data_IF_721988139921
#
_entry.id   IF_721988139921
#
_cell.length_a   1.000
_cell.length_b   1.000
_cell.length_c   1.000
_cell.angle_alpha   90.00
_cell.angle_beta   90.00
_cell.angle_gamma   90.00
#
_symmetry.space_group_name_H-M   'P 1'
#
loop_
_entity.id
_entity.type
_entity.pdbx_description
1 polymer ?
#
# COMPACT_ATOMS: atom_id res chain seq x y z
N UNK A 1 -37.32 -3.97 22.64
CA UNK A 1 -37.06 -3.70 21.65
C UNK A 1 -35.89 -2.19 21.32
N UNK A 2 -35.14 -2.38 20.78
CA UNK A 2 -34.58 -3.13 19.17
C UNK A 2 -32.81 -3.05 19.56
N UNK A 3 -32.47 -4.50 19.70
CA UNK A 3 -31.32 -5.02 19.49
C UNK A 3 -30.66 -4.39 17.91
N UNK A 4 -30.20 -3.89 17.43
CA UNK A 4 -29.38 -3.00 16.38
C UNK A 4 -28.14 -4.03 16.27
N UNK A 5 -28.23 -5.62 16.10
CA UNK A 5 -27.24 -6.13 15.60
C UNK A 5 -26.29 -5.51 14.45
N UNK A 6 -25.40 -4.73 14.29
CA UNK A 6 -24.28 -4.41 13.16
C UNK A 6 -24.61 -5.60 12.11
N UNK A 7 -24.82 -6.10 11.40
CA UNK A 7 -24.10 -7.04 10.77
C UNK A 7 -23.13 -6.51 9.71
N UNK A 8 -21.97 -6.77 10.08
CA UNK A 8 -20.55 -6.41 9.41
C UNK A 8 -21.38 -8.07 8.50
N UNK A 9 -21.80 -7.24 7.11
CA UNK A 9 -21.22 -7.56 5.89
C UNK A 9 -20.14 -8.33 5.44
N UNK A 10 -19.65 -9.62 6.29
CA UNK A 10 -19.01 -10.95 5.82
C UNK A 10 -19.00 -10.84 4.49
N UNK A 11 -17.88 -10.89 3.65
CA UNK A 11 -17.46 -10.79 2.38
C UNK A 11 -18.01 -11.99 1.77
N UNK A 12 -19.26 -12.11 0.97
CA UNK A 12 -19.51 -13.39 0.52
C UNK A 12 -18.54 -14.39 -0.32
N UNK A 13 -17.15 -13.86 -0.49
CA UNK A 13 -16.27 -14.51 -1.37
C UNK A 13 -15.02 -14.63 -0.26
N UNK A 14 -15.31 -14.18 0.57
CA UNK A 14 -13.82 -14.57 1.59
C UNK A 14 -13.08 -15.78 1.40
N UNK A 15 -13.58 -16.90 1.27
CA UNK A 15 -12.61 -18.21 0.94
C UNK A 15 -12.01 -18.23 -0.67
N UNK A 16 -12.39 -17.40 -1.51
CA UNK A 16 -12.31 -17.17 -2.40
C UNK A 16 -10.88 -16.16 -2.73
N UNK A 17 -11.08 -15.39 -1.69
CA UNK A 17 -10.13 -14.39 -1.43
C UNK A 17 -8.89 -14.55 -0.83
N UNK A 18 -8.99 -15.53 0.09
CA UNK A 18 -8.02 -16.39 0.95
C UNK A 18 -7.39 -17.16 0.44
N UNK A 19 -7.73 -17.73 -0.27
CA UNK A 19 -7.00 -19.38 -0.97
C UNK A 19 -6.34 -18.30 -2.48
N UNK A 20 -6.81 -17.40 -2.90
CA UNK A 20 -6.15 -16.70 -4.20
C UNK A 20 -5.21 -15.84 -3.39
N UNK A 21 -5.02 -15.35 -1.94
CA UNK A 21 -4.10 -14.30 -1.15
C UNK A 21 -3.22 -15.78 -1.29
N UNK A 22 -3.09 -16.97 -0.34
CA UNK A 22 -2.00 -17.62 0.12
C UNK A 22 -1.33 -18.11 -1.46
N UNK A 23 -1.97 -18.22 -2.95
CA UNK A 23 -1.96 -18.25 -4.27
C UNK A 23 -0.83 -17.39 -4.18
N UNK A 24 -1.14 -15.78 -4.21
CA UNK A 24 -0.10 -14.42 -4.18
C UNK A 24 0.79 -14.98 -3.68
N UNK A 25 0.60 -15.28 -2.39
CA UNK A 25 1.83 -15.25 -1.74
C UNK A 25 3.19 -15.97 -1.61
N UNK A 26 2.72 -17.69 -2.63
CA UNK A 26 3.54 -18.44 -2.89
C UNK A 26 4.36 -18.11 -4.01
N UNK A 27 3.39 -17.06 -5.37
CA UNK A 27 4.12 -16.83 -6.64
C UNK A 27 5.46 -16.10 -6.16
N UNK A 28 5.02 -14.66 -4.98
CA UNK A 28 5.74 -14.11 -5.06
C UNK A 28 6.93 -14.45 -3.93
N UNK A 29 6.62 -15.07 -2.97
CA UNK A 29 7.73 -15.99 -2.10
C UNK A 29 8.60 -17.08 -2.63
N UNK A 30 7.92 -17.84 -3.12
CA UNK A 30 8.73 -19.23 -3.38
C UNK A 30 9.17 -19.06 -5.23
N UNK A 31 8.26 -18.52 -5.81
CA UNK A 31 8.46 -18.65 -7.02
C UNK A 31 9.16 -17.13 -7.63
N UNK A 32 8.80 -16.53 -7.12
CA UNK A 32 9.35 -15.07 -7.21
C UNK A 32 9.07 -14.10 -8.79
N UNK A 33 7.55 -14.86 -8.69
CA UNK A 33 6.82 -14.38 -10.03
C UNK A 33 5.69 -12.77 -9.69
N UNK A 34 6.32 -11.60 -9.51
CA UNK A 34 5.71 -10.41 -8.94
C UNK A 34 4.73 -10.54 -10.10
N UNK A 35 4.38 -10.71 -11.56
CA UNK A 35 3.43 -10.02 -12.29
C UNK A 35 2.34 -11.39 -11.95
N UNK A 36 2.50 -12.81 -11.51
CA UNK A 36 1.81 -13.47 -11.07
C UNK A 36 1.19 -13.25 -9.60
N UNK A 37 1.30 -12.93 -8.87
CA UNK A 37 1.22 -12.31 -7.20
C UNK A 37 0.46 -10.95 -7.44
N UNK A 38 0.93 -10.20 -8.70
CA UNK A 38 -0.32 -9.03 -8.51
C UNK A 38 -1.45 -9.50 -9.08
N UNK A 39 -1.53 -10.40 -10.30
CA UNK A 39 -2.51 -10.30 -11.10
C UNK A 39 -3.68 -11.02 -9.95
N UNK A 40 -3.19 -12.58 -8.93
CA UNK A 40 -4.10 -12.96 -7.75
C UNK A 40 -4.71 -11.56 -7.13
N UNK A 41 -3.89 -11.04 -6.80
CA UNK A 41 -4.42 -9.77 -5.75
C UNK A 41 -4.99 -8.52 -6.63
N UNK A 42 -4.93 -8.36 -7.66
CA UNK A 42 -5.94 -8.21 -8.40
C UNK A 42 -7.39 -9.07 -9.01
N UNK A 43 -7.44 -10.03 -8.97
CA UNK A 43 -8.47 -10.95 -8.45
C UNK A 43 -9.11 -10.94 -7.38
N UNK A 44 -8.41 -10.66 -6.15
CA UNK A 44 -8.97 -10.52 -4.46
C UNK A 44 -9.90 -9.09 -4.51
N UNK A 45 -9.42 -8.50 -4.79
CA UNK A 45 -9.58 -7.11 -4.78
C UNK A 45 -11.21 -6.62 -5.64
N UNK A 46 -11.27 -7.53 -7.10
CA UNK A 46 -12.47 -7.56 -7.61
C UNK A 46 -13.59 -8.50 -6.91
N UNK A 47 -12.98 -9.88 -5.88
CA UNK A 47 -14.02 -10.49 -5.30
C UNK A 47 -14.74 -9.98 -4.46
N UNK A 48 -13.50 -9.29 -3.68
CA UNK A 48 -13.61 -8.74 -2.34
C UNK A 48 -15.02 -7.54 -2.65
N UNK A 49 -15.08 -7.39 -3.42
CA UNK A 49 -15.68 -5.95 -3.68
C UNK A 49 -17.62 -6.06 -3.98
N UNK A 50 -17.77 -7.75 -4.33
CA UNK A 50 -18.50 -7.74 -4.95
C UNK A 50 -19.30 -8.35 -3.89
N UNK A 51 -20.61 -7.87 -4.15
CA UNK A 51 -21.86 -7.85 -2.49
C UNK A 51 -22.17 -9.56 -3.40
N UNK A 52 -22.36 -10.51 -3.85
CA UNK A 52 -22.73 -11.47 -3.56
C UNK A 52 -21.89 -13.16 -4.12
N UNK A 53 -22.39 -13.80 -3.71
CA UNK A 53 -21.84 -15.09 -3.75
C UNK A 53 -21.28 -15.15 -4.95
N UNK A 54 -20.23 -15.51 -5.97
CA UNK A 54 -19.88 -16.19 -7.06
C UNK A 54 -20.30 -17.36 -7.17
N UNK A 55 -20.86 -18.10 -8.38
CA UNK A 55 -21.52 -19.26 -8.04
C UNK A 55 -20.44 -20.03 -9.20
N UNK A 56 -19.92 -19.76 -10.34
CA UNK A 56 -18.78 -19.77 -11.14
C UNK A 56 -17.60 -19.11 -11.49
N UNK A 57 -16.77 -19.70 -12.42
CA UNK A 57 -15.75 -18.88 -12.52
C UNK A 57 -16.02 -18.40 -13.97
N UNK A 58 -17.08 -18.67 -14.43
CA UNK A 58 -17.51 -18.00 -15.75
C UNK A 58 -18.03 -16.47 -15.38
N UNK A 59 -18.94 -16.54 -14.16
CA UNK A 59 -18.98 -15.77 -13.32
C UNK A 59 -18.51 -14.66 -12.81
N UNK A 60 -17.37 -15.50 -12.37
CA UNK A 60 -16.74 -14.64 -11.97
C UNK A 60 -15.27 -13.85 -12.59
N UNK A 61 -15.17 -13.95 -14.08
CA UNK A 61 -14.69 -13.82 -15.03
C UNK A 61 -15.47 -12.36 -15.77
N UNK A 62 -16.71 -12.61 -15.34
CA UNK A 62 -17.59 -11.70 -16.25
C UNK A 62 -17.74 -10.41 -15.01
N UNK A 63 -16.97 -10.50 -14.23
CA UNK A 63 -16.90 -9.29 -12.80
C UNK A 63 -16.05 -8.24 -13.10
N UNK A 64 -15.27 -8.32 -13.98
CA UNK A 64 -13.96 -7.44 -14.26
C UNK A 64 -14.45 -6.90 -15.59
N UNK A 65 -15.63 -7.14 -16.20
CA UNK A 65 -15.85 -6.58 -17.61
C UNK A 65 -16.98 -5.47 -17.04
N UNK A 66 -17.68 -5.20 -16.44
CA UNK A 66 -18.32 -3.87 -15.76
C UNK A 66 -17.49 -2.57 -15.40
N UNK A 67 -16.82 -2.03 -16.76
CA UNK A 67 -17.09 -0.40 -16.65
C UNK A 67 -17.74 0.47 -17.37
N UNK A 68 -18.47 0.95 -16.83
CA UNK A 68 -19.16 1.92 -17.23
C UNK A 68 -18.37 3.43 -17.79
N UNK A 69 -17.69 3.42 -18.90
CA UNK A 69 -16.89 4.66 -19.52
C UNK A 69 -18.20 5.83 -19.74
N UNK A 70 -18.43 6.46 -18.59
CA UNK A 70 -19.12 8.09 -18.39
C UNK A 70 -17.89 9.21 -18.99
N UNK A 71 -17.81 9.60 -20.18
CA UNK A 71 -16.57 10.25 -20.53
C UNK A 71 -17.33 11.77 -20.09
N UNK A 72 -16.97 12.28 -19.25
CA UNK A 72 -17.24 13.89 -19.16
C UNK A 72 -16.23 14.31 -19.71
N UNK A 73 -16.84 15.31 -20.67
CA UNK A 73 -15.43 16.32 -21.87
C UNK A 73 -15.81 17.84 -21.62
N UNK A 74 -14.39 18.11 -20.35
CA UNK A 74 -14.92 20.27 -20.36
C UNK A 74 -13.71 19.97 -19.01
N UNK A 75 -12.42 20.59 -19.22
CA UNK A 75 -12.44 21.85 -19.54
C UNK A 75 -10.81 22.00 -19.88
N UNK A 76 -10.20 22.41 -21.07
CA UNK A 76 -9.25 23.55 -20.63
C UNK A 76 -9.31 24.82 -21.45
N UNK A 77 -9.66 25.48 -20.43
CA UNK A 77 -9.00 26.91 -21.45
C UNK A 77 -8.87 27.75 -19.78
N UNK A 78 -7.41 27.92 -19.72
CA UNK A 78 -7.20 29.64 -20.31
C UNK A 78 -5.27 29.72 -20.48
N UNK A 79 -5.29 30.07 -22.19
CA UNK A 79 -4.65 31.70 -22.77
C UNK A 79 -4.68 31.65 -24.16
N UNK A 80 -4.92 32.79 -24.66
CA UNK A 80 -5.06 32.90 -25.96
C UNK A 80 -3.93 33.03 -27.11
N UNK A 81 -4.10 31.80 -27.98
CA UNK A 81 -3.43 31.59 -29.39
C UNK A 81 -4.77 31.18 -30.43
N UNK A 82 -4.74 32.27 -31.09
CA UNK A 82 -5.72 32.32 -32.18
C UNK A 82 -6.00 30.81 -33.21
N UNK A 83 -7.52 30.93 -32.73
CA UNK A 83 -8.36 30.31 -33.41
C UNK A 83 -7.77 29.59 -35.12
N UNK A 84 -7.55 28.38 -35.17
CA UNK A 84 -7.69 27.53 -36.23
C UNK A 84 -6.80 26.08 -35.87
N UNK A 85 -5.97 26.01 -35.02
CA UNK A 85 -5.59 24.19 -35.04
C UNK A 85 -5.67 23.17 -33.98
N UNK A 86 -7.06 23.11 -33.03
CA UNK A 86 -7.77 22.67 -32.20
C UNK A 86 -8.72 21.53 -32.70
N UNK A 87 -8.44 21.13 -33.78
CA UNK A 87 -10.19 19.52 -34.17
C UNK A 87 -8.76 18.70 -34.78
N UNK A 88 -9.31 17.46 -34.05
CA UNK A 88 -9.00 16.36 -34.51
C UNK A 88 -8.08 15.38 -33.69
N UNK A 89 -8.41 15.07 -32.66
CA UNK A 89 -7.80 14.01 -32.01
C UNK A 89 -8.85 13.53 -31.00
N UNK A 90 -9.95 13.02 -31.27
CA UNK A 90 -11.32 12.54 -30.71
C UNK A 90 -10.46 10.84 -31.49
N UNK A 91 -10.09 10.22 -30.72
CA UNK A 91 -9.63 8.76 -30.45
C UNK A 91 -11.02 8.02 -29.99
N UNK A 92 -11.38 7.17 -30.00
CA UNK A 92 -11.85 6.17 -29.39
C UNK A 92 -11.36 5.57 -28.56
N UNK A 93 -11.25 5.73 -27.28
CA UNK A 93 -10.64 4.59 -26.64
C UNK A 93 -10.86 3.36 -26.08
N UNK A 94 -10.55 2.20 -26.92
CA UNK A 94 -10.32 0.95 -26.90
C UNK A 94 -10.96 0.60 -25.18
N UNK A 95 -12.08 -0.03 -25.21
CA UNK A 95 -13.02 -0.59 -24.05
C UNK A 95 -11.97 -1.51 -23.48
N UNK A 96 -11.08 -1.40 -22.26
CA UNK A 96 -10.21 -2.10 -21.96
C UNK A 96 -10.50 -3.07 -21.46
N UNK A 97 -10.13 -4.44 -21.93
CA UNK A 97 -10.45 -6.00 -21.52
C UNK A 97 -10.55 -6.13 -20.02
N UNK A 98 -11.83 -6.45 -19.18
CA UNK A 98 -11.83 -6.63 -17.57
C UNK A 98 -11.11 -7.27 -17.44
N UNK A 99 -10.17 -6.56 -16.96
CA UNK A 99 -8.67 -7.53 -16.60
C UNK A 99 -8.98 -7.77 -14.49
N UNK A 100 -8.98 -8.85 -14.25
CA UNK A 100 -9.09 -9.07 -13.25
C UNK A 100 -9.39 -10.79 -12.43
N UNK A 101 -10.07 -11.38 -13.46
CA UNK A 101 -10.13 -12.52 -13.37
C UNK A 101 -9.46 -13.55 -14.51
N UNK A 102 -9.02 -14.06 -14.98
CA UNK A 102 -8.82 -14.31 -16.53
C UNK A 102 -9.21 -16.09 -16.26
N UNK A 103 -9.10 -16.94 -17.43
CA UNK A 103 -9.29 -18.24 -16.97
C UNK A 103 -9.14 -19.43 -16.21
N UNK A 104 -7.77 -19.21 -15.93
CA UNK A 104 -6.65 -19.79 -14.94
C UNK A 104 -7.20 -19.37 -13.82
N UNK A 105 -7.96 -18.33 -13.27
CA UNK A 105 -8.45 -17.83 -12.14
C UNK A 105 -9.73 -18.45 -11.86
N UNK A 106 -10.71 -18.01 -13.05
CA UNK A 106 -12.15 -19.27 -13.18
C UNK A 106 -12.11 -20.39 -12.90
N UNK A 107 -11.21 -21.05 -13.50
CA UNK A 107 -11.11 -22.81 -13.85
C UNK A 107 -10.75 -23.24 -11.80
N UNK A 108 -9.56 -22.14 -11.49
CA UNK A 108 -9.56 -22.29 -9.99
C UNK A 108 -10.87 -22.34 -8.68
N UNK A 109 -11.46 -21.40 -9.13
CA UNK A 109 -12.84 -21.09 -8.27
C UNK A 109 -13.90 -21.86 -8.84
N UNK A 110 -13.54 -22.43 -10.11
CA UNK A 110 -14.70 -23.82 -9.99
C UNK A 110 -14.25 -24.92 -9.68
N UNK A 111 -12.49 -25.07 -9.82
CA UNK A 111 -12.67 -26.36 -8.88
C UNK A 111 -12.51 -26.27 -7.50
N UNK A 112 -12.20 -25.15 -6.63
CA UNK A 112 -12.88 -24.85 -5.63
C UNK A 112 -14.42 -24.98 -4.91
N UNK A 113 -15.33 -24.64 -6.04
CA UNK A 113 -16.92 -24.62 -5.60
C UNK A 113 -16.88 -25.93 -5.75
N UNK A 114 -16.49 -26.90 -6.84
CA UNK A 114 -16.78 -28.51 -6.81
C UNK A 114 -16.26 -29.54 -5.74
N UNK A 115 -14.92 -28.92 -5.02
CA UNK A 115 -14.39 -29.94 -4.17
C UNK A 115 -14.63 -29.59 -2.68
N UNK A 116 -14.45 -28.34 -2.57
CA UNK A 116 -13.96 -27.40 -1.72
C UNK A 116 -12.56 -26.74 -1.19
N UNK A 117 -11.58 -27.77 -2.29
CA UNK A 117 -10.34 -27.56 -2.20
C UNK A 117 -9.31 -27.27 -3.10
N UNK A 118 -8.22 -27.07 -3.17
CA UNK A 118 -7.59 -26.77 -4.71
C UNK A 118 -6.23 -27.60 -4.65
N UNK A 119 -5.99 -28.21 -5.63
CA UNK A 119 -5.21 -29.48 -5.49
C UNK A 119 -3.94 -29.09 -5.34
N UNK A 120 -4.08 -27.80 -6.36
CA UNK A 120 -2.42 -27.08 -6.44
C UNK A 120 -1.94 -26.26 -4.58
N UNK A 121 -2.63 -25.68 -4.20
CA UNK A 121 -2.51 -25.29 -2.87
C UNK A 121 -2.05 -26.52 -1.92
N UNK A 122 -3.08 -27.91 -1.68
CA UNK A 122 -2.72 -29.23 -1.21
C UNK A 122 -1.11 -29.83 -1.12
N UNK A 123 -0.85 -29.11 -2.64
CA UNK A 123 0.58 -29.63 -2.81
C UNK A 123 1.68 -28.50 -2.13
N UNK A 124 1.54 -27.21 -2.34
CA UNK A 124 2.51 -26.24 -1.63
C UNK A 124 2.14 -26.15 -0.63
N UNK A 125 1.18 -26.75 0.35
CA UNK A 125 1.05 -26.89 1.96
C UNK A 125 1.86 -27.87 2.37
N UNK A 126 2.19 -29.07 1.52
CA UNK A 126 2.58 -29.90 1.74
C UNK A 126 4.08 -30.23 1.74
N UNK A 127 4.85 -29.15 0.59
CA UNK A 127 6.11 -28.96 0.31
C UNK A 127 6.61 -28.00 1.51
N UNK A 128 7.31 -28.39 2.44
CA UNK A 128 8.39 -28.05 3.63
C UNK A 128 9.24 -27.20 3.35
N UNK A 129 9.87 -26.85 2.15
CA UNK A 129 10.48 -26.03 1.74
C UNK A 129 9.63 -24.30 1.43
N UNK A 130 8.70 -24.77 0.44
CA UNK A 130 7.57 -23.70 0.61
C UNK A 130 6.80 -22.75 1.47
N UNK A 131 6.52 -24.12 2.45
CA UNK A 131 5.93 -23.61 3.77
C UNK A 131 7.07 -22.70 4.77
N UNK A 132 8.74 -23.22 5.06
CA UNK A 132 9.64 -22.62 5.50
C UNK A 132 10.04 -21.58 4.89
N UNK A 133 10.09 -21.51 3.66
CA UNK A 133 9.84 -19.54 2.80
C UNK A 133 8.66 -18.59 3.33
N UNK A 134 7.78 -18.91 2.89
CA UNK A 134 6.57 -18.44 3.62
C UNK A 134 6.56 -17.81 5.07
N UNK A 135 7.29 -18.91 6.01
CA UNK A 135 7.14 -18.58 7.27
C UNK A 135 8.30 -17.39 7.53
N UNK A 136 9.42 -17.68 6.93
CA UNK A 136 10.56 -16.65 7.54
C UNK A 136 10.38 -15.34 6.63
N UNK A 137 9.72 -15.25 5.15
CA UNK A 137 9.00 -14.18 4.39
C UNK A 137 8.40 -13.32 5.60
N UNK A 138 7.10 -13.32 6.59
CA UNK A 138 7.11 -12.79 7.62
C UNK A 138 7.78 -11.82 8.73
N UNK A 139 8.84 -11.94 8.42
CA UNK A 139 9.74 -11.66 9.29
C UNK A 139 10.36 -9.99 8.41
N UNK A 140 9.55 -9.02 9.05
CA UNK A 140 10.59 -7.71 8.16
C UNK A 140 11.74 -7.74 8.22
N UNK A 141 12.25 -7.51 7.02
CA UNK A 141 13.22 -7.54 6.06
C UNK A 141 13.94 -8.68 5.74
N UNK A 142 13.11 -10.00 5.96
CA UNK A 142 13.65 -11.09 5.16
C UNK A 142 12.42 -10.96 3.67
N UNK A 143 13.47 -11.00 3.09
CA UNK A 143 12.71 -11.24 1.30
C UNK A 143 13.06 -12.43 0.82
N UNK A 144 11.99 -12.99 -0.34
CA UNK A 144 12.17 -14.04 -1.00
C UNK A 144 13.81 -14.67 -1.09
N UNK A 145 14.57 -14.15 -1.31
CA UNK A 145 16.06 -14.46 -1.33
C UNK A 145 16.41 -14.99 -1.00
N UNK A 146 16.32 -14.06 0.43
CA UNK A 146 16.85 -14.45 1.94
C UNK A 146 16.57 -15.09 2.82
N UNK A 147 14.77 -15.42 2.44
CA UNK A 147 13.77 -16.87 3.16
C UNK A 147 14.77 -18.07 2.27
N UNK A 148 14.97 -18.24 1.09
CA UNK A 148 15.78 -19.00 0.34
C UNK A 148 16.90 -19.88 0.68
N UNK A 149 18.16 -18.77 1.14
CA UNK A 149 19.22 -18.92 1.46
C UNK A 149 19.10 -19.57 2.73
N UNK A 150 18.22 -18.98 3.69
CA UNK A 150 18.05 -19.51 5.11
C UNK A 150 18.07 -21.05 5.39
N UNK A 151 16.88 -21.13 4.40
CA UNK A 151 16.38 -22.45 4.17
C UNK A 151 17.21 -23.58 4.15
N UNK A 152 18.45 -23.69 2.77
CA UNK A 152 19.24 -24.01 2.48
C UNK A 152 20.68 -24.29 3.07
N UNK A 153 20.44 -23.05 4.28
CA UNK A 153 21.38 -23.49 5.46
C UNK A 153 20.87 -24.11 6.93
N UNK A 154 19.82 -24.87 6.50
CA UNK A 154 19.30 -25.55 7.81
C UNK A 154 18.14 -24.78 8.56
N UNK A 155 17.75 -23.67 8.16
CA UNK A 155 16.91 -22.71 9.05
C UNK A 155 15.62 -22.59 8.84
N UNK A 156 14.78 -23.47 9.25
CA UNK A 156 12.99 -23.61 8.63
C UNK A 156 11.99 -23.40 9.19
N UNK A 157 12.18 -22.49 10.36
CA UNK A 157 11.12 -21.88 10.98
C UNK A 157 11.82 -20.21 11.53
N UNK A 158 10.35 -19.94 12.42
CA UNK A 158 10.93 -18.58 12.91
C UNK A 158 11.87 -18.88 14.55
N UNK A 159 11.48 -20.15 15.25
CA UNK A 159 11.95 -20.75 16.77
C UNK A 159 13.90 -21.28 16.38
N UNK A 160 14.15 -21.69 15.20
CA UNK A 160 14.76 -22.18 14.67
C UNK A 160 15.85 -20.51 14.06
N UNK A 161 15.03 -20.14 13.63
CA UNK A 161 15.66 -18.11 13.07
C UNK A 161 16.33 -17.67 14.85
N UNK A 162 15.65 -17.57 15.35
CA UNK A 162 15.82 -16.72 17.24
C UNK A 162 17.64 -17.83 17.41
N UNK A 163 17.51 -18.80 17.30
CA UNK A 163 19.26 -19.48 17.59
C UNK A 163 19.92 -18.85 16.91
N UNK A 164 19.94 -18.35 15.74
CA UNK A 164 20.83 -17.99 14.24
C UNK A 164 20.95 -16.51 14.26
N UNK A 165 20.65 -15.51 15.39
CA UNK A 165 21.01 -13.83 15.64
C UNK A 165 22.03 -13.39 14.10
N UNK A 166 23.00 -14.12 14.40
CA UNK A 166 24.35 -13.72 13.64
C UNK A 166 24.61 -14.05 12.33
N UNK A 167 23.73 -14.77 11.50
CA UNK A 167 23.10 -14.38 9.98
C UNK A 167 22.15 -13.35 9.94
N UNK A 168 21.47 -12.58 10.56
CA UNK A 168 20.66 -11.70 10.45
C UNK A 168 21.35 -10.52 10.44
N UNK A 169 21.10 -9.43 9.48
CA UNK A 169 21.51 -7.96 9.12
C UNK A 169 20.81 -7.45 10.61
N UNK A 170 21.17 -6.19 10.74
CA UNK A 170 20.08 -4.96 11.89
C UNK A 170 18.68 -5.15 11.75
N UNK A 171 18.12 -5.41 10.01
CA UNK A 171 16.75 -4.85 10.25
C UNK A 171 16.18 -5.99 10.39
N UNK A 172 16.59 -7.32 10.02
CA UNK A 172 16.17 -8.85 10.20
C UNK A 172 16.53 -8.79 11.86
N UNK A 173 17.12 -8.96 12.29
CA UNK A 173 17.17 -8.83 13.93
C UNK A 173 16.01 -8.20 14.39
N UNK A 174 16.18 -6.99 14.13
CA UNK A 174 14.86 -5.80 14.92
C UNK A 174 13.38 -6.68 14.58
N UNK A 175 13.68 -6.72 13.14
CA UNK A 175 12.20 -7.79 12.55
C UNK A 175 12.22 -8.92 13.08
N UNK A 176 12.61 -9.66 14.13
CA UNK A 176 12.77 -10.89 14.49
C UNK A 176 12.22 -10.75 15.96
N UNK A 177 13.00 -9.64 16.76
CA UNK A 177 13.15 -9.30 18.22
C UNK A 177 11.31 -9.18 18.31
N UNK A 178 11.02 -8.27 17.13
CA UNK A 178 9.20 -7.57 17.19
C UNK A 178 8.22 -7.96 16.57
N UNK A 179 8.29 -9.92 16.36
CA UNK A 179 7.66 -10.51 15.22
C UNK A 179 6.49 -10.68 15.64
N UNK A 180 6.33 -11.16 16.91
CA UNK A 180 5.01 -11.26 17.30
C UNK A 180 4.13 -9.76 17.04
N UNK A 181 4.76 -8.69 17.83
CA UNK A 181 3.89 -7.18 17.73
C UNK A 181 3.55 -6.70 16.75
N UNK A 182 4.53 -7.43 15.69
CA UNK A 182 3.81 -6.70 14.23
C UNK A 182 3.12 -7.53 13.65
N UNK A 183 2.67 -8.70 13.75
CA UNK A 183 1.44 -9.37 13.42
C UNK A 183 0.37 -8.75 13.62
N UNK A 184 0.78 -8.13 14.78
CA UNK A 184 -0.90 -7.79 15.92
C UNK A 184 -1.02 -6.10 15.26
N UNK A 185 -2.33 -6.07 14.63
CA UNK A 185 -3.27 -4.90 13.93
C UNK A 185 -3.39 -3.94 14.88
N UNK A 186 -2.83 -2.69 14.80
CA UNK A 186 -3.12 -1.69 15.00
C UNK A 186 -4.37 -1.19 15.32
N UNK A 187 -5.28 -0.73 16.53
CA UNK A 187 -7.15 -0.51 16.93
C UNK A 187 -6.73 1.01 16.54
N UNK A 188 -7.52 1.98 15.52
CA UNK A 188 -7.80 3.10 15.17
C UNK A 188 -7.34 4.38 16.36
N UNK A 189 -7.74 4.11 17.61
CA UNK A 189 -7.86 4.55 18.90
C UNK A 189 -6.25 4.90 19.42
N UNK A 190 -5.40 3.72 18.96
CA UNK A 190 -4.12 3.97 19.16
C UNK A 190 -2.90 4.32 17.98
N UNK A 191 -3.63 4.69 16.80
CA UNK A 191 -2.91 5.46 16.09
C UNK A 191 -3.19 7.00 15.78
N UNK A 192 -4.66 6.97 16.63
CA UNK A 192 -4.98 8.45 16.98
C UNK A 192 -4.05 9.37 18.33
N UNK A 193 -3.28 8.13 19.22
CA UNK A 193 -2.39 8.55 20.49
C UNK A 193 -0.84 8.82 20.17
N UNK A 194 -0.52 7.78 18.82
CA UNK A 194 0.88 7.92 18.16
C UNK A 194 0.86 9.31 17.48
N UNK A 195 0.19 9.44 16.47
CA UNK A 195 -0.41 10.88 16.00
C UNK A 195 -0.46 11.89 16.56
N UNK A 196 -1.40 12.15 17.66
CA UNK A 196 -1.58 12.77 18.47
C UNK A 196 0.43 13.46 19.26
N UNK A 197 0.87 12.54 19.89
CA UNK A 197 2.32 12.52 20.58
C UNK A 197 3.10 12.99 19.23
N UNK A 198 3.08 12.22 18.35
CA UNK A 198 4.05 13.21 17.15
C UNK A 198 3.69 14.23 16.88
N UNK A 199 2.94 14.65 16.41
CA UNK A 199 2.32 15.93 15.71
C UNK A 199 2.78 16.99 17.00
N UNK A 200 2.76 16.86 17.78
CA UNK A 200 3.10 17.54 19.07
C UNK A 200 4.37 17.47 19.27
N UNK A 201 4.95 16.74 18.94
CA UNK A 201 6.57 16.76 19.58
C UNK A 201 7.47 17.03 17.90
N UNK A 202 6.54 17.29 16.60
CA UNK A 202 7.01 17.33 15.51
C UNK A 202 7.03 19.15 15.53
N UNK A 203 5.52 19.24 16.20
CA UNK A 203 4.90 20.93 15.99
C UNK A 203 6.24 22.12 16.94
N UNK A 204 6.85 21.63 18.49
CA UNK A 204 7.38 22.04 19.15
C UNK A 204 9.39 22.15 18.52
N UNK A 205 9.54 21.75 17.54
CA UNK A 205 11.04 21.17 16.63
C UNK A 205 11.16 22.87 15.56
N UNK A 206 9.52 22.40 15.15
CA UNK A 206 9.34 23.89 14.07
C UNK A 206 7.94 23.80 13.90
N UNK A 207 7.01 25.00 13.66
CA UNK A 207 5.89 24.89 13.54
C UNK A 207 5.55 24.52 11.82
N UNK A 208 5.80 24.88 11.31
CA UNK A 208 6.10 24.97 10.08
C UNK A 208 6.33 23.56 9.31
N UNK A 209 6.81 22.84 9.98
CA UNK A 209 6.15 21.23 10.02
C UNK A 209 4.68 21.24 9.19
N UNK A 210 4.32 20.13 8.59
CA UNK A 210 3.14 19.94 8.22
C UNK A 210 3.40 18.32 8.30
N UNK A 211 2.74 17.41 9.14
CA UNK A 211 3.00 16.40 9.06
C UNK A 211 0.97 15.46 9.24
N UNK A 212 1.00 14.56 8.51
CA UNK A 212 -0.42 13.53 8.31
C UNK A 212 0.03 12.15 8.43
N UNK A 213 -1.08 11.42 8.89
CA UNK A 213 -1.11 9.98 8.85
C UNK A 213 -1.73 9.85 8.07
N UNK A 214 -1.18 8.85 6.78
CA UNK A 214 -1.60 8.27 5.39
C UNK A 214 -2.20 7.03 5.66
N UNK A 215 -1.79 6.13 4.86
CA UNK A 215 -2.29 4.89 4.57
C UNK A 215 -3.55 4.26 5.44
N UNK A 216 -3.63 3.15 5.47
CA UNK A 216 -5.10 2.66 6.01
C UNK A 216 -6.16 3.58 7.02
N UNK A 217 -5.41 4.35 7.99
CA UNK A 217 -5.93 5.59 8.52
C UNK A 217 -6.19 6.27 7.82
N UNK A 218 -5.77 7.14 7.48
CA UNK A 218 -6.47 8.25 6.27
C UNK A 218 -7.69 7.66 5.55
N UNK A 219 -7.45 6.38 5.05
CA UNK A 219 -8.52 5.66 4.21
C UNK A 219 -9.77 5.19 5.10
N UNK A 220 -10.07 5.88 6.87
CA UNK A 220 -11.02 5.39 7.59
C UNK A 220 -10.91 3.69 8.11
N UNK A 221 -9.99 2.94 8.01
CA UNK A 221 -9.67 1.92 8.65
C UNK A 221 -10.09 1.68 10.12
N UNK A 222 -10.75 0.92 10.72
CA UNK A 222 -10.73 0.43 12.31
C UNK A 222 -9.82 0.03 12.73
N UNK A 223 -8.74 -0.41 12.10
CA UNK A 223 -7.70 -0.85 12.43
C UNK A 223 -6.29 -0.51 11.33
N UNK A 224 -5.17 -0.47 11.39
CA UNK A 224 -3.95 -0.42 10.16
C UNK A 224 -3.15 -1.43 10.77
N UNK A 225 -1.87 -1.67 10.34
CA UNK A 225 -0.60 -2.45 9.77
C UNK A 225 0.57 -2.07 10.74
N UNK A 226 0.67 -0.76 9.98
CA UNK A 226 1.37 0.20 10.66
C UNK A 226 1.25 1.68 10.29
N UNK A 227 2.33 2.41 11.04
CA UNK A 227 1.85 3.77 11.26
C UNK A 227 2.80 4.73 10.09
N UNK A 228 1.54 5.30 8.64
CA UNK A 228 2.90 5.90 7.75
C UNK A 228 2.62 7.64 7.74
N UNK A 229 3.84 7.89 8.28
CA UNK A 229 3.63 9.23 8.41
C UNK A 229 4.05 10.48 7.14
N UNK A 230 3.59 11.05 6.31
CA UNK A 230 3.95 11.99 5.36
C UNK A 230 4.20 13.70 6.41
N UNK A 231 5.49 14.14 6.01
CA UNK A 231 6.06 14.86 6.43
C UNK A 231 6.49 16.27 4.98
N UNK A 232 6.46 17.49 5.03
CA UNK A 232 7.02 18.42 4.44
C UNK A 232 7.35 19.44 5.19
N UNK A 233 7.79 20.52 4.99
CA UNK A 233 8.59 21.99 5.76
C UNK A 233 8.71 22.67 4.35
N UNK A 234 8.00 23.78 4.71
CA UNK A 234 8.18 24.96 3.25
C UNK A 234 9.92 25.20 3.07
N UNK A 235 10.97 24.85 3.72
CA UNK A 235 12.00 25.03 3.32
C UNK A 235 12.68 23.92 2.26
N UNK A 236 11.81 23.28 2.47
CA UNK A 236 12.30 21.93 1.48
C UNK A 236 11.58 21.96 0.24
N UNK A 237 11.77 22.29 -0.86
CA UNK A 237 10.83 21.81 -2.53
C UNK A 237 12.04 21.39 -3.33
N UNK A 238 11.14 20.93 -4.25
CA UNK A 238 11.92 20.04 -5.48
C UNK A 238 13.06 21.20 -6.27
N UNK A 239 13.04 22.51 -6.05
CA UNK A 239 13.86 23.43 -6.52
C UNK A 239 15.37 23.55 -5.36
N UNK A 240 14.89 22.89 -4.00
CA UNK A 240 16.67 23.09 -2.82
C UNK A 240 17.07 22.60 -3.60
N UNK A 241 18.83 22.97 -3.52
CA UNK A 241 19.37 22.42 -3.14
C UNK A 241 20.10 21.79 -2.23
N UNK A 242 20.44 20.61 -2.45
CA UNK A 242 21.62 19.63 -1.07
C UNK A 242 20.42 19.08 0.04
N UNK A 243 20.73 18.14 0.66
CA UNK A 243 19.65 17.65 1.71
C UNK A 243 19.64 18.29 3.22
N UNK A 244 18.22 18.95 3.15
CA UNK A 244 17.83 19.02 4.18
C UNK A 244 18.00 17.87 5.38
N UNK A 245 18.33 18.41 6.96
CA UNK A 245 18.61 17.49 8.15
C UNK A 245 17.11 17.55 8.85
N UNK A 246 16.22 17.93 8.10
CA UNK A 246 14.88 17.76 8.59
C UNK A 246 14.42 16.86 9.39
N UNK A 247 14.37 15.45 8.71
CA UNK A 247 13.92 14.27 8.94
C UNK A 247 14.87 13.87 9.86
N UNK A 248 15.85 13.96 10.18
CA UNK A 248 16.56 12.97 11.13
C UNK A 248 16.16 14.32 12.34
N UNK A 249 16.30 15.57 12.69
CA UNK A 249 16.14 16.10 13.70
C UNK A 249 14.56 16.02 13.85
N UNK A 250 13.63 15.44 13.34
CA UNK A 250 12.18 14.91 13.65
C UNK A 250 12.53 13.44 14.36
N UNK A 251 13.43 12.43 14.05
CA UNK A 251 13.23 11.40 14.29
C UNK A 251 14.22 11.40 15.64
N UNK A 252 15.08 11.82 15.39
CA UNK A 252 15.73 12.30 16.61
C UNK A 252 15.08 12.90 17.94
N UNK A 253 13.86 13.87 17.54
CA UNK A 253 13.00 14.21 18.82
C UNK A 253 12.21 13.18 19.22
N UNK A 254 11.75 12.47 18.03
CA UNK A 254 10.98 11.45 18.82
C UNK A 254 11.56 10.47 19.41
N UNK A 255 12.42 9.69 19.08
CA UNK A 255 13.51 9.02 19.90
C UNK A 255 13.84 9.60 21.34
N UNK A 256 14.05 10.86 21.25
CA UNK A 256 14.31 11.71 22.44
C UNK A 256 13.11 11.31 23.33
N UNK A 257 11.82 11.24 23.01
CA UNK A 257 10.68 11.00 23.64
C UNK A 257 10.19 10.16 24.14
N UNK A 258 11.17 8.71 23.73
CA UNK A 258 10.94 7.40 23.38
C UNK A 258 9.87 7.02 23.02
N UNK A 259 9.38 7.83 21.92
CA UNK A 259 7.80 7.54 20.83
C UNK A 259 8.89 6.38 19.94
N UNK A 260 9.74 6.52 19.20
CA UNK A 260 10.58 6.08 18.42
C UNK A 260 11.89 5.18 19.50
N UNK A 261 11.41 3.62 19.30
CA UNK A 261 12.32 2.57 20.15
C UNK A 261 13.54 2.11 19.57
N UNK A 262 13.36 1.89 17.95
CA UNK A 262 14.15 0.94 17.34
C UNK A 262 14.10 1.49 15.90
N UNK A 263 14.94 1.38 14.51
CA UNK A 263 15.45 2.05 13.81
C UNK A 263 15.65 0.83 13.01
N UNK A 264 15.71 0.87 11.76
CA UNK A 264 15.65 -0.38 10.37
C UNK A 264 16.13 0.18 9.63
N UNK A 265 15.50 1.54 8.82
CA UNK A 265 16.19 2.61 7.93
C UNK A 265 16.18 3.68 8.45
N UNK A 266 17.23 4.28 8.05
CA UNK A 266 17.13 5.76 8.21
C UNK A 266 18.03 7.12 7.20
N UNK A 267 17.74 7.63 6.23
CA UNK A 267 17.99 8.10 4.97
C UNK A 267 17.88 9.70 5.38
N UNK A 268 18.13 10.72 3.99
CA UNK A 268 17.27 11.96 4.60
C UNK A 268 16.15 12.09 4.09
N UNK A 269 15.05 11.33 3.49
CA UNK A 269 14.00 11.32 3.13
C UNK A 269 12.88 10.20 3.14
N UNK A 270 13.64 9.46 4.19
CA UNK A 270 12.47 7.99 4.62
C UNK A 270 13.19 7.20 5.87
N UNK A 271 12.52 7.51 6.71
CA UNK A 271 12.38 6.84 7.68
C UNK A 271 11.98 5.55 7.87
N UNK A 272 12.17 4.47 8.43
CA UNK A 272 11.54 3.01 8.92
C UNK A 272 11.90 2.61 10.05
N UNK A 273 11.17 2.38 11.50
CA UNK A 273 11.52 2.39 12.60
C UNK A 273 10.72 1.46 13.13
N UNK A 274 10.50 1.82 14.41
CA UNK A 274 9.72 1.05 15.38
C UNK A 274 9.22 2.24 16.37
N UNK A 275 7.63 2.27 17.05
CA UNK A 275 7.18 2.90 17.68
C UNK A 275 6.53 2.36 18.99
N UNK A 276 6.07 2.59 19.75
CA UNK A 276 5.22 2.83 21.26
C UNK A 276 5.03 4.01 21.48
N UNK A 277 3.18 3.24 22.13
CA UNK A 277 2.50 4.53 23.06
C UNK A 277 3.23 4.85 24.36
N UNK A 278 3.42 6.18 24.57
CA UNK A 278 4.22 6.60 25.56
C UNK A 278 3.61 6.34 27.02
N UNK A 279 4.02 6.69 28.22
CA UNK A 279 3.66 6.04 29.22
C UNK A 279 2.53 7.14 30.10
N UNK A 280 1.17 7.31 30.16
CA UNK A 280 0.24 7.80 30.27
C UNK A 280 0.37 8.01 31.96
N UNK A 281 1.03 7.00 32.99
CA UNK A 281 1.26 6.80 34.00
C UNK A 281 2.00 5.63 34.58
N UNK A 282 3.34 6.12 35.19
CA UNK A 282 3.79 4.44 36.12
C UNK A 282 2.88 3.95 37.01
N UNK A 283 2.59 2.65 36.18
CA UNK A 283 2.20 1.24 36.60
C UNK A 283 0.93 0.61 35.76
N UNK A 284 0.73 1.24 34.37
CA UNK A 284 -0.46 0.85 33.75
C UNK A 284 -0.31 -0.37 33.33
N UNK A 285 -0.83 -1.59 33.95
CA UNK A 285 -0.39 -2.73 33.17
C UNK A 285 -1.10 -3.33 31.87
N UNK A 286 -1.33 -2.30 31.20
CA UNK A 286 -1.60 -2.41 30.03
C UNK A 286 -0.80 -3.16 28.79
N UNK A 287 -0.53 -4.19 28.46
CA UNK A 287 0.46 -4.59 27.65
C UNK A 287 0.61 -3.60 26.41
N UNK A 288 1.74 -3.17 26.03
CA UNK A 288 1.77 -2.31 25.20
C UNK A 288 2.88 -2.79 23.43
N UNK A 289 2.15 -2.70 22.45
CA UNK A 289 3.04 -3.44 21.34
C UNK A 289 3.91 -2.83 20.56
N UNK A 290 5.20 -2.88 20.18
CA UNK A 290 5.65 -2.00 19.34
C UNK A 290 5.31 -2.09 17.92
N UNK A 291 4.82 -1.34 17.38
CA UNK A 291 4.41 -0.97 15.79
C UNK A 291 5.36 -0.19 14.94
N UNK A 292 5.34 -0.97 14.09
CA UNK A 292 6.19 -0.45 12.60
C UNK A 292 5.16 1.53 12.60
N UNK A 293 6.65 2.26 12.13
CA UNK A 293 6.09 3.40 11.73
C UNK A 293 7.30 3.52 10.31
N UNK A 294 6.64 4.27 9.71
CA UNK A 294 7.54 5.24 8.50
C UNK A 294 7.08 6.34 8.19
N UNK A 295 8.41 7.30 8.19
CA UNK A 295 7.93 8.91 7.71
C UNK A 295 8.92 9.15 6.35
N UNK A 296 8.04 9.45 5.67
CA UNK A 296 8.54 10.09 4.40
C UNK A 296 8.40 11.87 4.26
N UNK A 297 9.56 12.41 4.02
CA UNK A 297 10.00 13.25 4.27
C UNK A 297 9.62 13.55 2.76
N UNK A 298 8.65 14.73 2.00
CA UNK A 298 8.60 14.85 0.58
C UNK A 298 8.82 16.29 0.04
N UNK A 299 9.12 17.02 -0.63
CA UNK A 299 9.42 18.16 -1.38
C UNK A 299 8.31 18.89 -1.05
N UNK A 300 8.08 20.14 -0.25
CA UNK A 300 6.36 20.79 0.34
C UNK A 300 5.45 21.15 -1.12
N UNK A 301 6.39 21.31 -2.71
CA UNK A 301 5.43 21.69 -3.48
C UNK A 301 4.53 20.54 -3.88
N UNK A 302 5.64 19.08 -3.99
CA UNK A 302 4.89 17.79 -4.53
C UNK A 302 3.92 17.29 -3.32
N UNK A 303 3.40 17.95 -2.28
CA UNK A 303 2.55 17.21 -1.36
C UNK A 303 1.33 16.50 -2.15
N UNK A 304 0.25 16.92 -2.64
CA UNK A 304 -0.67 16.65 -3.67
C UNK A 304 -0.07 15.04 -4.31
N UNK A 305 0.35 14.84 -4.69
CA UNK A 305 1.19 13.57 -5.14
C UNK A 305 1.69 12.82 -4.13
N UNK A 306 2.20 13.02 -3.55
CA UNK A 306 3.09 12.25 -2.25
C UNK A 306 1.68 11.97 -1.22
N UNK A 307 0.53 12.88 -0.82
CA UNK A 307 -0.43 12.42 -0.15
C UNK A 307 -1.41 11.15 -0.84
N UNK A 308 -1.66 11.80 -2.17
CA UNK A 308 -2.33 10.48 -2.76
C UNK A 308 -1.34 8.89 -2.62
N UNK A 309 0.10 8.97 -3.18
CA UNK A 309 0.73 8.40 -2.89
C UNK A 309 0.49 7.25 -1.63
N UNK A 310 0.92 7.82 -0.69
CA UNK A 310 0.78 7.17 0.96
C UNK A 310 -0.59 6.76 1.23
N UNK A 311 -1.47 7.64 0.80
CA UNK A 311 -2.91 7.29 1.24
C UNK A 311 -3.50 5.97 0.85
N UNK A 312 -2.75 5.65 -0.81
CA UNK A 312 -3.05 4.60 -1.09
C UNK A 312 -4.71 3.91 -1.60
N UNK A 313 -4.82 2.81 -1.21
CA UNK A 313 -4.14 0.96 -1.30
C UNK A 313 -3.03 1.49 -2.31
N UNK A 314 -1.86 0.33 -1.80
CA UNK A 314 -1.03 0.16 -3.15
C UNK A 314 -1.40 -0.79 -4.25
N UNK A 315 -2.72 -1.35 -4.40
CA UNK A 315 -3.37 -1.68 -5.45
C UNK A 315 -4.28 -0.55 -6.21
N UNK A 316 -4.72 0.50 -5.41
CA UNK A 316 -5.26 1.48 -6.40
C UNK A 316 -3.96 2.46 -7.07
N UNK A 317 -2.97 2.66 -6.27
CA UNK A 317 -1.94 3.28 -6.51
C UNK A 317 -1.57 2.91 -8.07
N UNK A 318 -1.74 1.01 -7.90
CA UNK A 318 -0.57 0.40 -9.40
C UNK A 318 -2.14 0.50 -10.29
N UNK A 319 -3.12 0.45 -9.89
CA UNK A 319 -4.53 0.57 -10.89
C UNK A 319 -4.37 1.90 -11.44
N UNK A 320 -4.12 3.27 -10.66
CA UNK A 320 -4.52 4.93 -10.80
C UNK A 320 -2.58 5.09 -11.71
N UNK A 321 -2.08 4.23 -11.42
CA UNK A 321 -0.90 4.84 -12.34
C UNK A 321 -0.85 3.81 -13.72
N UNK A 322 -1.49 2.45 -13.65
CA UNK A 322 -1.69 2.11 -15.05
C UNK A 322 -2.76 2.83 -15.92
N UNK A 323 -3.48 3.10 -15.37
CA UNK A 323 -4.55 4.22 -16.22
C UNK A 323 -4.05 5.03 -16.53
N UNK A 324 -3.40 5.68 -15.66
CA UNK A 324 -2.11 7.05 -16.02
C UNK A 324 -1.47 6.84 -17.39
N UNK A 325 -1.10 5.86 -17.69
CA UNK A 325 0.11 5.60 -18.67
C UNK A 325 -0.79 5.27 -19.96
N UNK A 326 -2.14 4.52 -19.60
CA UNK A 326 -3.32 4.23 -20.68
C UNK A 326 -4.06 5.87 -21.22
N UNK A 327 -3.59 6.68 -20.73
CA UNK A 327 -4.57 7.85 -20.83
C UNK A 327 -2.94 9.27 -21.21
N UNK A 328 -1.75 8.43 -21.33
CA UNK A 328 -0.53 9.40 -21.93
C UNK A 328 0.21 10.04 -21.01
N UNK A 329 -0.09 9.54 -19.85
CA UNK A 329 0.47 10.34 -18.15
C UNK A 329 1.58 8.89 -17.49
N UNK A 330 2.13 9.73 -16.78
CA UNK A 330 3.15 9.06 -15.75
C UNK A 330 2.69 9.60 -14.47
N UNK A 331 2.42 8.69 -13.57
CA UNK A 331 2.26 9.43 -12.26
C UNK A 331 3.28 8.69 -11.52
N UNK A 332 4.08 9.34 -10.25
CA UNK A 332 4.60 8.65 -9.11
C UNK A 332 4.46 10.04 -8.01
N UNK A 333 5.09 9.78 -6.65
CA UNK A 333 5.20 10.48 -5.53
C UNK A 333 5.18 11.66 -5.39
N UNK A 334 5.61 12.36 -6.69
CA UNK A 334 6.22 13.19 -6.89
C UNK A 334 5.51 14.38 -7.94
N UNK A 335 5.31 14.07 -8.80
CA UNK A 335 4.75 14.64 -10.19
C UNK A 335 4.05 13.43 -10.72
N UNK A 336 2.51 14.53 -11.76
CA UNK A 336 2.18 13.51 -12.95
C UNK A 336 2.95 14.41 -13.78
N UNK A 337 3.23 13.87 -14.60
CA UNK A 337 3.60 14.10 -16.41
C UNK A 337 3.21 13.56 -17.76
N UNK A 338 2.82 14.73 -18.49
CA UNK A 338 2.65 13.89 -20.28
C UNK A 338 3.42 12.85 -20.27
N UNK A 339 3.20 11.94 -21.08
CA UNK A 339 4.10 11.48 -21.71
C UNK A 339 3.89 12.17 -23.50
N UNK A 340 5.65 12.33 -23.69
CA UNK A 340 5.62 12.79 -25.33
C UNK A 340 5.49 11.36 -26.55
N UNK A 341 5.11 11.85 -27.64
CA UNK A 341 4.63 10.69 -28.67
C UNK A 341 6.07 9.60 -28.78
N UNK A 342 7.34 9.84 -28.06
CA UNK A 342 8.48 8.76 -27.98
C UNK A 342 8.25 8.02 -26.61
N UNK A 343 7.58 7.95 -25.71
CA UNK A 343 7.44 7.88 -24.47
C UNK A 343 8.07 8.59 -23.13
N UNK A 344 8.72 9.61 -23.42
CA UNK A 344 9.40 10.60 -22.94
C UNK A 344 8.42 11.19 -21.96
N UNK A 345 8.54 11.17 -20.44
CA UNK A 345 7.91 12.20 -19.59
C UNK A 345 8.24 13.19 -20.02
N UNK A 346 7.77 14.22 -20.23
CA UNK A 346 7.42 15.99 -20.23
C UNK A 346 7.75 16.68 -19.07
N UNK A 347 7.63 17.96 -18.67
CA UNK A 347 7.46 18.52 -17.88
C UNK A 347 6.21 18.15 -16.38
N UNK A 348 6.47 18.33 -15.47
CA UNK A 348 5.34 18.45 -14.41
C UNK A 348 4.30 19.39 -14.37
N UNK A 349 3.72 18.40 -14.00
CA UNK A 349 2.03 19.68 -14.27
C UNK A 349 1.54 20.10 -13.54
N UNK A 350 0.86 21.47 -13.13
CA UNK A 350 0.93 22.08 -12.03
C UNK A 350 -0.46 21.42 -11.08
N UNK A 351 0.07 20.97 -10.24
CA UNK A 351 -1.18 20.27 -8.80
C UNK A 351 -1.29 20.50 -7.96
N UNK A 352 -2.34 21.43 -7.02
CA UNK A 352 -2.92 22.15 -6.35
C UNK A 352 -3.72 21.02 -4.91
N UNK A 353 -4.32 19.72 -5.28
CA UNK A 353 -4.87 19.20 -4.81
C UNK A 353 -5.16 17.92 -5.19
N UNK A 354 -5.56 16.73 -4.67
CA UNK A 354 -5.69 15.34 -4.90
C UNK A 354 -6.54 15.29 -6.17
N UNK A 355 -7.30 16.15 -6.42
CA UNK A 355 -8.86 16.01 -7.48
C UNK A 355 -7.69 16.01 -8.43
N UNK A 356 -7.23 17.70 -8.76
CA UNK A 356 -6.26 17.58 -10.17
C UNK A 356 -5.72 16.72 -10.50
N UNK A 357 -5.34 15.59 -10.04
CA UNK A 357 -4.26 14.51 -10.35
C UNK A 357 -5.56 13.71 -11.29
N UNK A 358 -6.84 13.51 -10.44
CA UNK A 358 -8.00 12.72 -11.17
C UNK A 358 -8.40 13.60 -12.42
N UNK A 359 -8.64 14.78 -11.98
CA UNK A 359 -9.19 15.51 -13.80
C UNK A 359 -8.25 15.34 -14.98
N UNK A 360 -6.77 15.43 -14.43
CA UNK A 360 -6.28 15.32 -15.61
C UNK A 360 -6.02 14.05 -16.16
N UNK A 361 -6.61 12.85 -15.31
CA UNK A 361 -6.20 11.46 -15.85
C UNK A 361 -8.10 11.14 -16.22
N UNK A 362 -8.50 12.06 -16.22
CA UNK A 362 -10.52 11.59 -16.76
C UNK A 362 -11.03 11.10 -16.05
N UNK A 363 -10.50 10.81 -14.49
CA UNK A 363 -11.98 9.63 -13.49
C UNK A 363 -11.92 10.99 -12.43
N UNK A 364 -13.32 10.44 -12.47
CA UNK A 364 -13.93 10.77 -11.08
C UNK A 364 -13.32 10.77 -9.73
N UNK A 365 -12.80 11.73 -8.88
CA UNK A 365 -12.06 12.15 -7.71
C UNK A 365 -13.34 10.80 -6.43
N UNK A 366 -11.79 10.36 -5.97
CA UNK A 366 -12.75 9.13 -4.75
C UNK A 366 -11.76 9.60 -3.84
N UNK A 367 -13.17 9.54 -2.83
CA UNK A 367 -12.47 9.91 -1.50
C UNK A 367 -11.55 8.96 -1.00
N UNK A 368 -10.71 9.38 0.21
CA UNK A 368 -9.70 8.46 0.57
C UNK A 368 -10.53 7.11 1.01
N UNK A 369 -11.25 6.72 1.43
CA UNK A 369 -12.20 5.51 2.36
C UNK A 369 -12.79 5.06 0.96
N UNK A 370 -12.91 5.22 -0.14
CA UNK A 370 -13.36 4.89 -1.18
C UNK A 370 -12.10 4.30 -2.21
N UNK A 371 -10.55 4.58 -1.70
CA UNK A 371 -9.52 3.85 -2.79
C UNK A 371 -8.86 2.25 -1.42
N UNK A 372 -9.92 1.65 -0.71
CA UNK A 372 -9.74 0.37 -0.20
C UNK A 372 -9.74 -0.15 -1.15
N UNK A 373 -8.68 -1.09 -2.54
CA UNK A 373 -8.59 -1.89 -3.18
C UNK A 373 -7.91 -2.91 -3.03
#
# INVERSE_FOLDING_TARGET
MSKRKNATTENPNKDFCDFLMELANYEKNVNRQMHKYNAYRKAVGVLAKHPTRVKSGAEAKKLARTRLVISYFFKIIFAPRSTSQVLSLAGLIPSVPGDGIGDKIAKKIDEYIDTGSLRKLEKIRADDTSVAINELTKVTGIGPAAAQKLVQEGITSIEELRKHPDKLNHHQQIGLKHFEDFEKRIPRAEMEQIQDTAFSEIRKLDDKFEARVCGSFRRGAESSGDIDILLTHPDYTSKTKGKPDLLHQVVKRLEKVGLITDTLVHGDFKFMGVCRVLESSPGSSKERCFRRIDIRLIPHDQYYCALLYFTGSDIFNKNMRAHALEVGFTLNEYTLRPLGSTGTPGEPLPVTSEEDIFDYLGMEYKQPYQRNS
#
